data_IF_062671142060
#
_entry.id   IF_062671142060
#
_cell.length_a   1.000
_cell.length_b   1.000
_cell.length_c   1.000
_cell.angle_alpha   90.00
_cell.angle_beta   90.00
_cell.angle_gamma   90.00
#
_symmetry.space_group_name_H-M   'P 1'
#
loop_
_entity.id
_entity.type
_entity.pdbx_description
1 polymer ?
#
# COMPACT_ATOMS: atom_id res chain seq x y z
N UNK A 1 -14.27 2.04 -12.24
CA UNK A 1 -14.32 0.70 -11.52
C UNK A 1 -12.40 0.96 -11.06
N UNK A 2 -11.73 -0.13 -9.84
CA UNK A 2 -10.60 0.05 -9.44
C UNK A 2 -9.65 -0.54 -10.36
N UNK A 3 -8.11 -0.48 -10.63
CA UNK A 3 -7.73 -1.57 -11.81
C UNK A 3 -6.53 -2.26 -10.94
N UNK A 4 -7.09 -2.61 -9.30
CA UNK A 4 -6.35 -3.77 -8.92
C UNK A 4 -6.09 -5.29 -9.02
N UNK A 5 -7.49 -5.46 -9.50
CA UNK A 5 -7.58 -7.06 -10.48
C UNK A 5 -6.47 -7.26 -11.48
N UNK A 6 -5.93 -5.97 -12.11
CA UNK A 6 -5.21 -6.37 -13.46
C UNK A 6 -3.83 -6.44 -12.59
N UNK A 7 -3.49 -6.12 -11.24
CA UNK A 7 -1.96 -6.57 -10.64
C UNK A 7 -1.40 -8.47 -11.22
N UNK A 8 -2.97 -8.81 -10.87
CA UNK A 8 -3.04 -10.50 -10.71
C UNK A 8 -3.00 -11.25 -11.71
N UNK A 9 -3.42 -10.72 -13.12
CA UNK A 9 -3.87 -11.17 -13.90
C UNK A 9 -2.59 -12.00 -14.99
N UNK A 10 -1.67 -11.44 -14.75
CA UNK A 10 -0.58 -11.69 -15.24
C UNK A 10 0.12 -12.83 -14.83
N UNK A 11 -0.16 -13.67 -13.34
CA UNK A 11 0.32 -14.77 -12.76
C UNK A 11 0.68 -13.77 -10.94
N UNK A 12 1.84 -14.54 -10.47
CA UNK A 12 2.19 -13.52 -9.23
C UNK A 12 2.23 -12.23 -8.84
N UNK A 13 1.50 -11.13 -8.12
CA UNK A 13 2.12 -10.03 -8.62
C UNK A 13 3.31 -9.54 -7.42
N UNK A 14 4.01 -8.74 -7.82
CA UNK A 14 4.75 -8.05 -6.52
C UNK A 14 4.27 -6.65 -6.61
N UNK A 15 4.58 -6.63 -5.21
CA UNK A 15 4.05 -5.27 -5.05
C UNK A 15 5.07 -4.48 -3.69
N UNK A 16 5.80 -3.54 -4.42
CA UNK A 16 6.76 -2.32 -3.48
C UNK A 16 6.15 -1.42 -3.05
N UNK A 17 6.55 -1.54 -1.87
CA UNK A 17 6.02 -0.24 -0.92
C UNK A 17 6.71 0.67 -0.40
N UNK A 18 7.04 2.00 -0.80
CA UNK A 18 7.47 3.38 -0.37
C UNK A 18 6.83 4.51 0.54
N UNK A 19 7.57 5.00 1.19
CA UNK A 19 7.26 6.16 1.84
C UNK A 19 7.33 7.49 0.92
N UNK A 20 6.12 8.04 0.54
CA UNK A 20 6.23 9.16 -0.39
C UNK A 20 6.99 10.51 0.63
N UNK A 21 7.88 10.97 -0.51
CA UNK A 21 8.73 12.00 0.41
C UNK A 21 9.91 11.29 0.72
N UNK A 22 10.53 10.31 1.06
CA UNK A 22 11.70 9.64 1.35
C UNK A 22 12.55 9.30 0.47
N UNK A 23 13.86 9.99 -0.05
CA UNK A 23 14.02 11.00 0.78
C UNK A 23 13.94 12.52 -0.01
N UNK A 24 12.86 12.48 -0.50
CA UNK A 24 12.49 13.76 -1.64
C UNK A 24 10.96 13.00 -2.56
N UNK A 25 9.98 13.88 -2.54
CA UNK A 25 8.51 13.94 -3.39
C UNK A 25 9.71 13.54 -5.23
N UNK A 26 10.44 14.04 -5.57
CA UNK A 26 10.96 14.05 -6.68
C UNK A 26 11.71 12.43 -7.05
N UNK A 27 12.45 12.08 -6.11
CA UNK A 27 12.99 10.94 -5.74
C UNK A 27 11.88 9.61 -6.07
N UNK A 28 10.88 10.13 -5.07
CA UNK A 28 9.44 9.11 -5.07
C UNK A 28 9.13 9.17 -6.23
N UNK A 29 9.08 10.04 -7.19
CA UNK A 29 8.40 10.06 -8.43
C UNK A 29 9.36 9.21 -9.25
N UNK A 30 10.87 9.38 -9.23
CA UNK A 30 11.20 8.83 -10.34
C UNK A 30 11.66 7.11 -9.66
N UNK A 31 11.57 6.63 -8.93
CA UNK A 31 11.21 5.44 -7.86
C UNK A 31 9.58 4.97 -8.40
N UNK A 32 9.01 5.31 -8.44
CA UNK A 32 7.66 5.06 -8.98
C UNK A 32 7.61 4.38 -10.35
N UNK A 33 8.75 5.38 -11.29
CA UNK A 33 8.56 5.40 -12.70
C UNK A 33 9.54 3.51 -12.94
N UNK A 34 10.53 3.82 -12.17
CA UNK A 34 11.46 2.46 -11.90
C UNK A 34 11.25 1.38 -11.71
N UNK A 35 10.41 1.30 -10.73
CA UNK A 35 9.74 0.31 -9.97
C UNK A 35 8.53 -0.30 -10.88
N UNK A 36 7.90 0.53 -11.35
CA UNK A 36 6.86 0.20 -13.01
C UNK A 36 7.37 -0.44 -14.14
N UNK A 37 8.75 0.29 -14.64
CA UNK A 37 9.39 -0.41 -15.51
C UNK A 37 10.91 -1.88 -15.09
N UNK A 38 10.82 -1.68 -13.85
CA UNK A 38 11.20 -3.09 -13.24
C UNK A 38 10.54 -4.03 -13.20
N UNK A 39 9.32 -3.96 -13.15
CA UNK A 39 8.02 -5.18 -13.05
C UNK A 39 7.29 -5.34 -11.80
N UNK A 40 7.15 -4.01 -11.47
CA UNK A 40 6.30 -3.85 -9.74
C UNK A 40 5.18 -4.33 -10.75
N UNK A 41 3.56 -5.00 -10.43
CA UNK A 41 2.50 -5.20 -10.81
C UNK A 41 1.34 -4.03 -9.89
N UNK A 42 1.87 -3.93 -8.83
CA UNK A 42 0.93 -2.67 -8.04
C UNK A 42 1.76 -2.08 -7.43
N UNK A 43 1.89 -0.73 -7.04
CA UNK A 43 2.39 0.20 -6.02
C UNK A 43 1.84 0.63 -4.85
N UNK A 44 1.93 0.35 -3.63
CA UNK A 44 1.57 0.93 -2.76
C UNK A 44 2.54 1.77 -2.04
N UNK A 45 1.95 3.16 -2.07
CA UNK A 45 2.00 4.45 -1.48
C UNK A 45 1.77 4.92 0.03
N UNK A 46 3.02 4.92 0.62
CA UNK A 46 3.18 5.44 2.21
C UNK A 46 2.89 6.93 2.20
N UNK A 47 1.28 7.31 2.70
CA UNK A 47 1.75 8.47 2.75
C UNK A 47 2.49 8.68 4.69
N UNK A 48 3.32 9.31 4.78
CA UNK A 48 4.10 9.77 6.11
C UNK A 48 3.16 10.66 7.36
N UNK A 49 3.15 9.73 8.04
CA UNK A 49 2.61 10.08 9.36
C UNK A 49 3.27 10.27 10.93
N UNK A 50 3.05 11.35 11.55
CA UNK A 50 3.74 11.63 12.37
C UNK A 50 3.71 10.11 13.66
N UNK A 51 2.60 9.24 14.08
CA UNK A 51 2.27 8.53 15.33
C UNK A 51 1.60 7.13 14.29
N UNK A 52 2.94 6.99 13.66
CA UNK A 52 2.46 5.30 12.77
C UNK A 52 2.49 4.32 13.92
N UNK A 53 1.07 4.04 14.61
CA UNK A 53 0.80 2.77 14.81
C UNK A 53 0.99 0.93 14.65
N UNK A 54 1.02 1.15 13.33
CA UNK A 54 0.79 -0.58 12.87
C UNK A 54 2.78 -0.33 12.50
N UNK A 55 3.13 0.33 12.31
CA UNK A 55 4.72 0.24 11.27
C UNK A 55 5.55 0.44 12.28
N UNK A 56 7.26 -0.65 11.77
CA UNK A 56 8.21 -0.82 12.37
C UNK A 56 9.19 0.41 12.18
N UNK A 57 10.23 0.33 12.97
CA UNK A 57 11.39 1.63 13.22
C UNK A 57 11.73 2.24 11.49
N UNK A 58 11.88 1.24 10.95
CA UNK A 58 12.34 1.32 9.37
C UNK A 58 11.04 2.55 8.85
N UNK A 59 10.19 2.14 8.48
CA UNK A 59 8.98 2.77 7.85
C UNK A 59 8.65 4.48 8.61
N UNK A 60 8.81 3.96 10.51
CA UNK A 60 8.53 5.33 10.81
C UNK A 60 9.44 6.12 10.82
N UNK A 61 11.00 6.10 10.98
CA UNK A 61 11.81 6.69 10.57
C UNK A 61 12.02 7.57 9.26
N UNK A 62 11.65 6.27 8.34
CA UNK A 62 11.66 7.41 6.80
C UNK A 62 10.28 8.31 7.10
N UNK A 63 9.02 7.87 7.36
CA UNK A 63 8.04 9.05 7.58
C UNK A 63 8.50 10.33 8.45
N UNK A 64 9.39 10.07 9.53
CA UNK A 64 9.93 11.05 9.73
C UNK A 64 11.15 11.87 9.18
N UNK A 65 11.49 11.26 7.93
CA UNK A 65 12.59 12.15 7.24
C UNK A 65 11.76 12.62 6.07
N UNK A 66 10.45 12.54 5.68
CA UNK A 66 9.56 12.94 5.20
C UNK A 66 8.80 14.27 5.14
N UNK A 67 8.65 14.37 6.51
CA UNK A 67 7.78 15.24 7.17
C UNK A 67 8.61 16.51 7.31
N UNK A 68 9.52 15.75 7.93
CA UNK A 68 11.17 16.47 7.84
C UNK A 68 11.26 17.69 6.61
N UNK A 69 11.24 17.04 5.27
CA UNK A 69 11.19 17.60 4.53
C UNK A 69 10.13 18.28 3.63
N UNK A 70 9.30 18.25 4.69
CA UNK A 70 8.01 19.54 4.60
C UNK A 70 7.19 18.77 3.44
N UNK A 71 6.75 17.65 3.41
CA UNK A 71 5.96 16.95 2.85
C UNK A 71 4.70 17.18 3.59
N UNK A 72 3.69 17.19 2.60
CA UNK A 72 2.31 17.13 2.26
C UNK A 72 1.06 16.82 1.43
N UNK A 73 -0.40 16.19 2.64
CA UNK A 73 -0.61 15.51 1.25
C UNK A 73 -0.71 16.18 -0.20
N UNK A 74 -1.30 17.33 -0.14
CA UNK A 74 -1.43 18.16 -1.51
C UNK A 74 -0.02 18.09 -2.22
N UNK A 75 0.95 17.70 -1.97
CA UNK A 75 2.18 17.75 -2.42
C UNK A 75 2.13 16.52 -2.98
N UNK A 76 1.86 15.25 -2.02
CA UNK A 76 1.93 13.91 -2.86
C UNK A 76 0.87 13.91 -4.00
N UNK A 77 -0.37 14.73 -3.49
CA UNK A 77 -1.31 14.38 -4.42
C UNK A 77 -1.27 14.85 -6.22
N UNK A 78 -0.31 15.87 -5.91
CA UNK A 78 0.26 16.82 -7.49
C UNK A 78 1.35 15.81 -7.91
N UNK A 79 2.22 14.95 -6.97
CA UNK A 79 3.10 13.89 -7.54
C UNK A 79 2.43 13.23 -8.03
N UNK A 80 1.61 12.64 -7.45
CA UNK A 80 1.08 11.21 -7.82
C UNK A 80 -0.18 12.00 -9.17
N UNK A 81 -0.70 13.04 -9.29
CA UNK A 81 -1.29 13.14 -10.59
C UNK A 81 -0.45 13.20 -11.72
N UNK A 82 0.99 13.76 -11.62
CA UNK A 82 2.03 13.93 -12.69
C UNK A 82 2.40 12.36 -12.69
N UNK A 83 2.24 11.13 -12.08
CA UNK A 83 3.07 9.87 -12.23
C UNK A 83 1.67 9.02 -13.22
N UNK A 84 0.38 9.46 -13.13
CA UNK A 84 -0.38 8.84 -13.74
C UNK A 84 -0.09 9.17 -15.26
N UNK A 85 0.49 10.36 -15.55
CA UNK A 85 -0.08 10.37 -16.96
C UNK A 85 0.91 9.46 -17.62
N UNK A 86 1.49 9.21 -17.22
CA UNK A 86 2.59 7.80 -17.53
C UNK A 86 2.56 6.11 -17.15
N UNK A 87 2.37 6.28 -15.80
CA UNK A 87 2.28 4.47 -14.92
C UNK A 87 0.98 4.23 -15.58
N UNK A 88 0.41 3.16 -15.52
CA UNK A 88 -0.72 2.14 -16.10
C UNK A 88 -0.97 1.45 -15.01
N UNK A 89 -0.02 0.85 -14.07
CA UNK A 89 0.23 -0.54 -13.13
C UNK A 89 -0.88 0.44 -11.95
N UNK A 90 -1.53 -0.36 -11.27
CA UNK A 90 -2.19 0.15 -10.24
C UNK A 90 -1.76 0.71 -8.98
N UNK A 91 -1.91 1.56 -8.41
CA UNK A 91 -1.38 2.35 -7.48
C UNK A 91 -2.54 2.17 -5.56
N UNK A 92 -1.82 2.43 -4.75
CA UNK A 92 -2.81 2.01 -3.75
C UNK A 92 -1.78 3.07 -2.45
N UNK A 93 -3.13 3.67 -1.83
CA UNK A 93 -2.52 4.51 -0.49
C UNK A 93 -2.08 3.98 0.34
N UNK A 94 -1.58 3.76 1.09
CA UNK A 94 -1.72 3.32 2.85
C UNK A 94 -1.27 4.89 3.92
N UNK A 95 -2.19 4.85 4.41
CA UNK A 95 -2.38 6.00 5.79
C UNK A 95 -2.71 5.25 6.89
N UNK A 96 -3.09 6.48 7.27
CA UNK A 96 -3.68 6.51 8.86
C UNK A 96 -5.75 6.96 8.45
N UNK A 97 -6.65 6.60 9.35
CA UNK A 97 -7.99 7.51 9.20
C UNK A 97 -7.40 8.58 9.87
N UNK A 98 -6.46 9.13 10.77
CA UNK A 98 -6.48 10.30 11.00
C UNK A 98 -6.03 11.45 9.65
N UNK A 99 -5.16 10.92 9.03
CA UNK A 99 -4.91 11.78 7.81
C UNK A 99 -5.81 11.69 6.90
N UNK A 100 -6.81 10.88 6.61
CA UNK A 100 -7.83 10.91 6.15
C UNK A 100 -9.23 12.11 6.69
N UNK A 101 -9.38 11.88 8.06
CA UNK A 101 -10.19 12.86 8.22
C UNK A 101 -9.53 14.06 8.29
N UNK A 102 -8.50 14.71 8.67
CA UNK A 102 -8.03 15.58 8.89
C UNK A 102 -8.04 16.45 7.07
N UNK A 103 -7.88 16.05 5.97
CA UNK A 103 -8.02 16.54 4.69
C UNK A 103 -9.00 17.56 5.05
N UNK A 104 -8.86 18.69 4.50
CA UNK A 104 -10.01 19.31 4.27
C UNK A 104 -10.10 19.99 5.49
N UNK A 105 -9.85 20.35 6.36
CA UNK A 105 -10.18 21.07 7.82
C UNK A 105 -9.21 22.52 7.32
N UNK A 106 -9.64 23.43 7.76
CA UNK A 106 -9.87 24.99 7.83
C UNK A 106 -8.15 25.35 7.51
N UNK A 107 -7.16 24.56 8.16
CA UNK A 107 -5.73 24.82 8.55
C UNK A 107 -4.93 23.80 7.25
N UNK A 108 -5.38 22.89 6.52
CA UNK A 108 -4.63 22.15 5.00
C UNK A 108 -4.72 23.13 4.31
N UNK A 109 -3.34 23.16 3.57
CA UNK A 109 -3.23 23.61 2.32
C UNK A 109 -4.04 23.38 0.94
N UNK A 110 -4.81 22.24 1.29
CA UNK A 110 -5.91 21.98 0.01
C UNK A 110 -6.83 22.66 0.07
N UNK A 111 -7.07 24.05 0.53
CA UNK A 111 -7.86 25.34 0.40
C UNK A 111 -8.67 25.14 -1.58
N UNK A 112 -9.69 24.44 -1.44
CA UNK A 112 -10.05 24.46 -2.71
C UNK A 112 -11.11 25.59 -2.19
N UNK A 113 -11.38 26.37 -3.34
CA UNK A 113 -12.41 27.37 -3.12
C UNK A 113 -13.84 26.79 -2.15
N UNK A 114 -13.52 27.52 -1.23
CA UNK A 114 -14.58 26.85 -0.24
C UNK A 114 -15.86 27.34 -0.62
N UNK A 115 -16.01 27.71 -1.39
CA UNK A 115 -17.64 28.19 -2.34
C UNK A 115 -18.32 26.94 -2.74
N UNK A 116 -17.20 25.86 -3.47
CA UNK A 116 -18.08 24.74 -3.89
C UNK A 116 -18.09 23.45 -3.01
N UNK A 117 -17.71 23.25 -1.63
CA UNK A 117 -18.01 22.35 -0.94
C UNK A 117 -19.32 22.26 -0.26
N UNK A 118 -19.85 21.14 -0.99
CA UNK A 118 -21.21 20.64 -0.64
C UNK A 118 -21.36 20.46 1.09
N UNK A 119 -22.08 21.82 1.74
CA UNK A 119 -22.02 21.65 3.33
C UNK A 119 -22.10 20.26 3.74
N UNK A 120 -22.88 19.11 3.52
CA UNK A 120 -22.91 17.76 3.42
C UNK A 120 -21.76 16.86 3.89
N UNK A 121 -20.64 16.92 2.97
CA UNK A 121 -19.42 16.31 2.33
C UNK A 121 -18.46 16.38 3.65
N UNK A 122 -18.31 15.09 4.11
CA UNK A 122 -17.25 14.61 5.15
C UNK A 122 -16.18 14.70 4.92
N UNK A 123 -14.80 14.88 5.61
CA UNK A 123 -13.43 14.94 5.53
C UNK A 123 -13.49 13.84 4.75
N UNK A 124 -13.36 12.57 5.42
CA UNK A 124 -12.96 11.60 4.70
C UNK A 124 -13.58 11.46 2.93
N UNK A 125 -14.54 11.81 2.91
CA UNK A 125 -15.16 11.99 1.19
C UNK A 125 -14.40 13.04 1.03
N UNK A 126 -13.60 14.29 1.05
CA UNK A 126 -12.91 14.93 0.21
C UNK A 126 -11.68 14.17 0.06
N UNK A 127 -11.21 13.55 1.06
CA UNK A 127 -9.90 12.57 0.93
C UNK A 127 -10.11 11.61 -0.14
N UNK A 128 -11.30 10.63 -0.31
CA UNK A 128 -11.04 9.50 -1.04
C UNK A 128 -11.40 10.51 -2.29
N UNK A 129 -12.47 11.09 -2.46
CA UNK A 129 -12.71 11.85 -3.86
C UNK A 129 -11.42 12.08 -4.76
N UNK A 130 -10.64 12.75 -3.79
CA UNK A 130 -9.61 13.39 -4.65
C UNK A 130 -8.62 12.37 -5.03
N UNK A 131 -8.38 11.28 -3.87
CA UNK A 131 -7.92 10.04 -4.51
C UNK A 131 -7.97 9.52 -5.79
N UNK A 132 -9.72 9.10 -5.71
CA UNK A 132 -10.03 9.00 -7.44
C UNK A 132 -9.67 9.70 -8.58
N UNK A 133 -9.70 11.20 -8.52
CA UNK A 133 -9.85 12.07 -9.13
C UNK A 133 -8.35 12.22 -9.73
N UNK A 134 -7.32 11.89 -8.62
CA UNK A 134 -5.50 11.59 -9.07
C UNK A 134 -5.16 10.23 -9.51
N UNK A 135 -6.17 9.38 -9.67
CA UNK A 135 -6.38 8.16 -10.20
C UNK A 135 -5.10 6.84 -9.38
N UNK A 136 -5.84 7.10 -7.94
CA UNK A 136 -5.56 5.96 -6.79
C UNK A 136 -6.82 5.28 -7.25
N UNK A 137 -6.26 3.28 -6.66
CA UNK A 137 -6.97 2.55 -7.20
C UNK A 137 -7.58 2.10 -5.62
N UNK A 138 -6.99 2.13 -4.47
CA UNK A 138 -7.72 1.80 -3.57
C UNK A 138 -6.79 2.40 -2.22
N UNK A 139 -7.24 1.89 -1.10
CA UNK A 139 -6.79 2.70 0.23
C UNK A 139 -6.64 1.33 1.36
N UNK A 140 -5.43 1.50 2.19
CA UNK A 140 -4.86 0.97 3.01
C UNK A 140 -5.03 1.32 4.25
N UNK A 141 -5.55 1.17 5.25
CA UNK A 141 -5.87 1.63 6.60
C UNK A 141 -5.66 0.91 7.53
N UNK A 142 -4.23 0.68 7.90
CA UNK A 142 -3.97 -0.25 8.78
C UNK A 142 -4.30 0.19 10.70
N UNK A 143 -5.19 0.94 10.58
CA UNK A 143 -5.60 1.41 12.38
C UNK A 143 -6.86 1.15 12.44
N UNK A 144 -7.87 0.66 10.92
CA UNK A 144 -8.78 0.90 10.91
C UNK A 144 -9.10 -0.87 11.45
N UNK A 145 -9.80 -1.01 12.57
CA UNK A 145 -10.52 -2.88 12.78
C UNK A 145 -11.57 -3.02 11.46
N UNK A 146 -11.63 -3.97 11.16
CA UNK A 146 -13.02 -4.32 10.35
C UNK A 146 -14.14 -4.23 10.79
N UNK A 147 -14.36 -3.93 12.10
CA UNK A 147 -16.22 -3.78 12.59
C UNK A 147 -16.29 -2.13 12.17
N UNK A 148 -15.78 -1.18 11.75
CA UNK A 148 -15.58 0.23 11.51
C UNK A 148 -15.36 0.34 10.02
N UNK A 149 -14.94 -0.44 9.21
CA UNK A 149 -14.72 -1.21 7.76
C UNK A 149 -15.70 0.21 6.78
N UNK A 150 -17.01 0.10 7.54
CA UNK A 150 -18.28 0.57 6.42
C UNK A 150 -18.04 2.03 6.86
N UNK A 151 -17.25 2.71 7.55
CA UNK A 151 -17.52 3.79 7.70
C UNK A 151 -16.97 4.69 6.27
N UNK A 152 -15.52 3.98 5.64
CA UNK A 152 -15.04 4.45 4.23
C UNK A 152 -15.09 3.35 3.57
N UNK A 153 -15.80 1.96 3.46
CA UNK A 153 -16.24 0.91 2.42
C UNK A 153 -16.77 1.98 1.46
N UNK A 154 -18.13 2.45 1.93
CA UNK A 154 -19.15 2.80 1.22
C UNK A 154 -18.81 4.16 0.42
N UNK A 155 -17.37 5.40 0.87
CA UNK A 155 -17.28 6.17 -0.05
C UNK A 155 -16.40 5.49 -0.73
N UNK A 156 -15.75 4.62 -0.53
CA UNK A 156 -14.44 4.04 -1.55
C UNK A 156 -15.49 3.89 -2.94
N UNK A 157 -16.15 2.83 -2.61
CA UNK A 157 -17.01 2.41 -3.41
C UNK A 157 -17.86 3.55 -4.50
N UNK A 158 -18.42 4.19 -3.70
CA UNK A 158 -18.71 5.40 -4.29
C UNK A 158 -17.62 6.53 -5.35
N UNK A 159 -16.76 6.16 -5.09
CA UNK A 159 -15.54 7.06 -6.09
C UNK A 159 -14.69 5.59 -6.82
N UNK A 160 -15.00 4.63 -6.90
CA UNK A 160 -14.15 3.60 -7.53
C UNK A 160 -13.15 2.81 -7.09
N UNK A 161 -13.08 3.34 -5.82
CA UNK A 161 -11.97 2.98 -4.93
C UNK A 161 -11.76 1.63 -4.24
N UNK A 162 -11.05 0.72 -4.09
CA UNK A 162 -11.29 -0.64 -3.24
C UNK A 162 -10.52 -0.33 -1.99
N UNK A 163 -11.10 -0.29 -0.91
CA UNK A 163 -10.45 -0.31 0.71
C UNK A 163 -10.25 -1.61 1.11
N UNK A 164 -8.80 -1.92 1.08
CA UNK A 164 -7.93 -3.32 0.89
C UNK A 164 -8.14 -3.99 2.37
N UNK A 165 -9.02 -5.20 2.57
CA UNK A 165 -9.07 -5.46 4.25
C UNK A 165 -7.41 -6.26 4.65
N UNK A 166 -7.14 -6.25 5.86
CA UNK A 166 -6.36 -6.72 6.21
C UNK A 166 -6.42 -7.99 7.01
N UNK A 167 -5.76 -8.96 6.98
CA UNK A 167 -5.57 -10.56 7.99
C UNK A 167 -4.62 -10.53 8.53
N UNK A 168 -3.82 -10.94 9.43
CA UNK A 168 -3.09 -11.86 10.26
C UNK A 168 -3.43 -13.05 11.04
N UNK A 169 -2.83 -13.61 11.68
CA UNK A 169 -3.36 -15.10 11.67
C UNK A 169 -3.94 -14.90 13.35
N UNK A 170 -5.46 -15.23 13.02
CA UNK A 170 -6.44 -15.13 14.16
C UNK A 170 -7.16 -16.11 14.13
N UNK A 171 -8.26 -15.95 14.55
CA UNK A 171 -8.80 -16.70 14.48
C UNK A 171 -10.02 -17.53 13.23
N UNK A 172 -10.13 -18.45 12.27
CA UNK A 172 -10.50 -19.03 11.43
C UNK A 172 -12.12 -18.35 10.93
N UNK A 173 -13.45 -18.33 11.98
CA UNK A 173 -13.95 -17.13 11.95
C UNK A 173 -14.07 -15.48 11.28
N UNK A 174 -12.86 -14.67 11.88
CA UNK A 174 -12.29 -13.83 12.14
C UNK A 174 -11.93 -13.55 10.15
N UNK A 175 -11.32 -14.61 9.99
CA UNK A 175 -10.50 -14.33 8.49
C UNK A 175 -11.69 -14.39 7.50
N UNK A 176 -12.42 -15.81 7.33
CA UNK A 176 -13.58 -16.05 6.78
C UNK A 176 -14.75 -14.84 6.83
N UNK A 177 -14.88 -14.29 7.67
CA UNK A 177 -15.72 -12.83 8.07
C UNK A 177 -15.35 -11.75 7.26
N UNK A 178 -13.56 -11.47 7.14
CA UNK A 178 -13.38 -10.31 6.39
C UNK A 178 -13.27 -10.75 5.20
N UNK A 179 -12.75 -12.21 4.60
CA UNK A 179 -12.73 -12.35 3.23
C UNK A 179 -14.25 -12.25 2.64
N UNK A 180 -14.99 -12.55 3.01
CA UNK A 180 -16.09 -12.56 2.33
C UNK A 180 -16.53 -10.94 1.58
N UNK A 181 -16.54 -10.06 2.58
CA UNK A 181 -16.52 -8.56 2.53
C UNK A 181 -15.01 -7.68 1.84
N UNK A 182 -14.31 -8.79 1.45
CA UNK A 182 -12.75 -7.76 0.71
C UNK A 182 -13.03 -7.66 -0.69
N UNK A 183 -12.58 -6.66 -0.80
CA UNK A 183 -12.51 -6.07 -2.37
C UNK A 183 -11.09 -5.89 -2.78
N UNK A 184 -10.39 -6.07 -3.82
CA UNK A 184 -9.83 -6.32 -4.53
C UNK A 184 -8.66 -7.06 -4.35
N UNK A 185 -7.30 -6.75 -3.23
CA UNK A 185 -7.08 -8.50 -2.56
C UNK A 185 -7.31 -7.97 -1.34
N UNK A 186 -7.16 -9.53 -0.81
CA UNK A 186 -6.98 -9.13 1.04
C UNK A 186 -4.99 -9.38 1.04
N UNK A 187 -4.66 -8.00 2.07
CA UNK A 187 -3.44 -7.76 2.38
C UNK A 187 -3.14 -9.25 3.63
N UNK A 188 -2.20 -10.33 3.42
CA UNK A 188 -1.95 -11.68 4.68
C UNK A 188 -0.54 -10.57 5.38
N UNK A 189 -0.69 -10.29 6.50
CA UNK A 189 0.09 -10.21 7.25
C UNK A 189 0.63 -11.13 7.87
N UNK A 190 2.04 -11.60 7.81
CA UNK A 190 2.65 -12.66 7.84
C UNK A 190 3.05 -13.10 9.75
N UNK A 191 2.60 -12.04 10.50
CA UNK A 191 2.94 -12.09 11.60
C UNK A 191 2.28 -11.38 12.47
N UNK A 192 1.75 -11.56 13.32
CA UNK A 192 1.40 -10.19 15.16
C UNK A 192 2.39 -9.78 15.40
N UNK A 193 2.78 -8.50 15.12
CA UNK A 193 3.70 -7.31 14.68
C UNK A 193 4.31 -6.34 13.97
N UNK A 194 4.85 -5.55 14.57
CA UNK A 194 5.11 -4.37 13.56
C UNK A 194 6.26 -4.53 12.56
N UNK A 195 6.04 -4.02 11.17
CA UNK A 195 6.78 -3.99 10.00
C UNK A 195 8.13 -4.33 10.47
N UNK A 196 9.19 -4.90 9.76
CA UNK A 196 10.61 -4.84 9.85
C UNK A 196 10.90 -6.29 8.98
N UNK A 197 12.28 -6.22 8.65
CA UNK A 197 12.85 -7.85 8.52
C UNK A 197 13.37 -8.50 9.38
N UNK A 198 12.75 -9.67 8.43
CA UNK A 198 13.32 -11.16 9.56
C UNK A 198 14.09 -12.38 8.75
N UNK A 199 14.75 -13.09 9.59
CA UNK A 199 15.25 -14.33 8.71
C UNK A 199 14.54 -15.78 8.45
N UNK A 200 13.57 -15.64 9.64
CA UNK A 200 12.39 -16.97 9.67
C UNK A 200 10.91 -16.22 9.22
N UNK A 201 9.98 -16.95 8.58
CA UNK A 201 8.71 -16.87 8.66
C UNK A 201 7.90 -17.85 9.03
N UNK A 202 7.77 -18.01 10.48
CA UNK A 202 7.29 -18.74 11.30
C UNK A 202 5.38 -18.85 10.91
N UNK A 203 4.66 -18.31 10.40
CA UNK A 203 3.39 -18.30 10.36
C UNK A 203 3.41 -19.33 8.94
N UNK A 204 2.04 -20.21 9.63
CA UNK A 204 1.29 -21.00 8.41
C UNK A 204 0.37 -20.17 7.65
N UNK A 205 0.96 -19.62 6.53
CA UNK A 205 0.72 -18.49 5.74
C UNK A 205 -0.65 -19.32 4.79
N UNK A 206 0.12 -20.46 4.39
CA UNK A 206 -0.45 -21.13 3.37
C UNK A 206 -1.98 -21.99 4.08
N UNK A 207 -2.15 -21.79 5.28
CA UNK A 207 -3.36 -22.16 5.90
C UNK A 207 -4.10 -21.15 5.92
N UNK A 208 -3.69 -20.02 6.12
CA UNK A 208 -4.11 -19.25 5.94
C UNK A 208 -5.09 -18.25 5.27
N UNK A 209 -4.45 -18.51 3.47
CA UNK A 209 -4.69 -18.27 2.33
C UNK A 209 -6.18 -19.44 2.23
N UNK A 210 -5.56 -20.85 2.47
CA UNK A 210 -6.74 -21.86 1.87
C UNK A 210 -7.71 -21.55 3.04
N UNK A 211 -8.04 -20.80 3.89
CA UNK A 211 -9.29 -20.43 4.79
C UNK A 211 -9.86 -19.63 4.01
N UNK A 212 -9.06 -18.51 3.30
CA UNK A 212 -9.51 -17.55 2.37
C UNK A 212 -10.35 -18.19 1.41
N UNK A 213 -9.72 -18.61 0.70
CA UNK A 213 -10.46 -19.49 -0.76
C UNK A 213 -10.91 -19.88 -0.78
N UNK A 214 -11.32 -20.34 0.47
CA UNK A 214 -12.74 -21.52 0.96
C UNK A 214 -14.11 -20.17 0.80
N UNK A 215 -13.37 -19.11 1.30
CA UNK A 215 -14.76 -18.42 2.04
C UNK A 215 -14.88 -16.95 0.76
N UNK A 216 -14.19 -16.68 -0.34
CA UNK A 216 -13.59 -15.74 -1.38
C UNK A 216 -12.74 -16.12 -2.10
N UNK A 217 -13.23 -16.49 -3.33
CA UNK A 217 -11.75 -16.26 -4.52
C UNK A 217 -11.74 -14.75 -4.63
N UNK A 218 -10.57 -14.44 -3.81
CA UNK A 218 -10.05 -13.06 -3.66
C UNK A 218 -8.48 -13.11 -3.63
N UNK A 219 -7.88 -12.44 -4.55
CA UNK A 219 -6.29 -12.33 -4.57
C UNK A 219 -5.82 -12.56 -3.22
N UNK A 220 -4.68 -13.20 -2.76
CA UNK A 220 -3.89 -12.73 -1.67
C UNK A 220 -2.49 -12.29 -1.63
N UNK A 221 -1.96 -10.76 -1.10
CA UNK A 221 -0.72 -10.65 -0.79
C UNK A 221 -0.48 -10.98 0.21
N UNK A 222 0.94 -10.92 0.20
CA UNK A 222 1.58 -11.38 1.89
C UNK A 222 2.79 -10.44 1.89
N UNK A 223 2.32 -9.74 3.20
CA UNK A 223 3.16 -8.80 3.51
C UNK A 223 4.14 -8.91 4.88
N UNK A 224 5.23 -8.24 5.04
CA UNK A 224 6.03 -8.37 6.41
C UNK A 224 7.16 -9.40 6.52
N UNK A 225 8.34 -8.26 6.54
CA UNK A 225 9.24 -9.61 6.96
C UNK A 225 10.39 -10.04 5.47
N UNK A 226 9.59 -10.03 4.56
CA UNK A 226 9.97 -10.31 3.36
C UNK A 226 11.45 -9.19 2.83
N UNK A 227 12.40 -9.82 2.41
CA UNK A 227 13.32 -9.03 2.04
C UNK A 227 14.09 -9.63 1.10
N UNK A 228 14.38 -10.78 0.62
CA UNK A 228 15.26 -11.70 -0.62
C UNK A 228 14.02 -12.39 -1.54
N UNK A 229 14.90 -12.13 -2.49
CA UNK A 229 14.58 -13.01 -3.71
C UNK A 229 13.79 -14.72 -3.53
N UNK A 230 14.76 -15.33 -2.33
CA UNK A 230 14.36 -16.96 -2.06
C UNK A 230 13.12 -16.04 -1.16
N UNK A 231 12.99 -15.68 -0.07
CA UNK A 231 11.89 -15.57 0.34
C UNK A 231 10.52 -15.15 -0.61
N UNK A 232 10.60 -14.38 -1.11
CA UNK A 232 9.78 -14.01 -2.21
C UNK A 232 8.87 -15.25 -2.91
N UNK A 233 9.73 -15.65 -3.52
CA UNK A 233 9.64 -17.25 -4.03
C UNK A 233 9.01 -18.35 -3.19
N UNK A 234 9.44 -18.53 -2.15
CA UNK A 234 9.02 -19.54 -1.03
C UNK A 234 7.82 -19.10 -0.96
N UNK A 235 7.10 -17.40 -0.62
CA UNK A 235 5.94 -16.97 -0.40
C UNK A 235 4.83 -16.95 -1.25
N UNK A 236 5.78 -17.03 -2.54
CA UNK A 236 4.42 -16.90 -3.95
C UNK A 236 4.34 -18.26 -4.41
N UNK A 237 4.60 -19.31 -3.81
CA UNK A 237 4.01 -21.06 -3.80
C UNK A 237 2.76 -20.91 -3.44
N UNK A 238 2.42 -20.44 -2.55
CA UNK A 238 1.37 -20.83 -1.83
C UNK A 238 0.80 -19.28 -1.55
N UNK A 239 1.01 -17.87 -2.58
CA UNK A 239 0.29 -16.75 -2.18
C UNK A 239 0.26 -16.11 -4.24
N UNK A 240 -0.74 -15.59 -3.86
CA UNK A 240 -1.30 -14.83 -5.02
C UNK A 240 -0.21 -13.49 -5.40
N UNK A 241 0.36 -12.71 -4.09
CA UNK A 241 1.39 -12.04 -4.71
C UNK A 241 2.37 -11.38 -3.57
N UNK A 242 2.97 -10.79 -3.50
CA UNK A 242 4.39 -10.44 -2.83
C UNK A 242 4.28 -8.68 -2.11
N UNK A 243 4.42 -8.63 -1.11
CA UNK A 243 4.53 -7.32 -0.51
C UNK A 243 5.57 -6.83 0.27
N UNK A 244 7.00 -6.10 -0.52
CA UNK A 244 8.11 -5.53 0.00
C UNK A 244 8.26 -4.28 0.51
N UNK A 245 8.18 -3.92 1.41
CA UNK A 245 8.18 -2.44 2.18
C UNK A 245 9.63 -2.23 2.59
N UNK A 246 10.14 -2.47 3.87
CA UNK A 246 10.90 -2.27 4.61
C UNK A 246 12.20 -2.28 3.98
N UNK A 247 12.46 -3.29 3.01
CA UNK A 247 14.23 -3.53 2.57
C UNK A 247 14.18 -2.74 1.16
N UNK A 248 13.42 -2.46 0.96
CA UNK A 248 13.27 -0.91 -0.13
C UNK A 248 13.62 0.44 0.89
N UNK A 249 12.61 0.48 1.75
CA UNK A 249 13.28 1.67 2.18
C UNK A 249 14.70 1.99 2.59
N UNK A 250 15.22 0.92 3.53
CA UNK A 250 16.44 0.73 4.20
C UNK A 250 17.58 1.27 2.87
N UNK A 251 17.14 1.02 1.52
CA UNK A 251 17.92 1.35 0.19
C UNK A 251 17.64 2.49 -0.07
N UNK A 252 16.79 3.31 0.25
CA UNK A 252 16.41 4.58 0.44
C UNK A 252 17.00 5.55 1.21
N UNK A 253 17.19 4.86 2.55
CA UNK A 253 18.21 5.35 3.38
C UNK A 253 19.44 5.33 3.50
N UNK A 254 19.90 4.07 3.06
CA UNK A 254 21.44 4.02 2.77
C UNK A 254 21.82 5.17 1.78
N UNK A 255 21.14 5.09 0.55
CA UNK A 255 21.55 5.47 -0.59
C UNK A 255 21.03 7.05 -0.85
N UNK A 256 20.25 7.16 -0.08
CA UNK A 256 19.92 8.98 0.21
C UNK A 256 18.69 9.28 -1.95
N UNK A 257 19.22 10.51 -2.55
CA UNK A 257 19.02 10.93 -3.82
C UNK A 257 19.61 9.80 -4.72
N UNK A 258 20.74 8.76 -4.55
CA UNK A 258 21.18 7.81 -5.46
C UNK A 258 20.26 6.69 -5.41
N UNK A 259 19.25 5.74 -4.55
CA UNK A 259 18.73 5.20 -4.00
C UNK A 259 17.84 4.12 -5.49
N UNK A 260 17.84 5.10 -6.70
CA UNK A 260 17.19 4.92 -8.00
C UNK A 260 17.37 3.42 -8.36
N UNK A 261 18.72 3.66 -9.13
CA UNK A 261 19.11 1.99 -9.28
C UNK A 261 19.04 0.49 -8.61
N UNK A 262 19.51 0.94 -7.35
CA UNK A 262 19.30 -0.06 -6.13
C UNK A 262 17.96 -0.80 -6.02
N UNK A 263 17.28 0.20 -5.98
CA UNK A 263 15.66 0.13 -5.92
C UNK A 263 15.40 -0.80 -6.88
N UNK A 264 15.62 -0.41 -8.77
CA UNK A 264 15.37 -0.92 -9.58
C UNK A 264 15.57 -2.23 -9.71
N UNK A 265 16.86 -2.48 -9.33
CA UNK A 265 17.48 -3.55 -9.23
C UNK A 265 17.08 -4.78 -8.42
N UNK A 266 16.83 -4.08 -7.28
CA UNK A 266 16.01 -4.88 -6.54
C UNK A 266 14.73 -5.56 -6.45
N UNK A 267 13.79 -4.57 -6.79
CA UNK A 267 12.44 -5.11 -7.99
C UNK A 267 12.74 -5.89 -8.57
N UNK A 268 13.51 -5.43 -9.69
CA UNK A 268 13.85 -6.79 -10.89
C UNK A 268 14.04 -8.20 -10.58
N UNK A 269 15.05 -8.33 -9.25
CA UNK A 269 15.43 -9.26 -8.77
C UNK A 269 14.36 -9.83 -8.24
N UNK A 270 13.82 -9.76 -7.36
CA UNK A 270 12.50 -10.01 -6.44
C UNK A 270 11.04 -10.66 -7.57
N UNK A 271 10.87 -9.78 -8.48
CA UNK A 271 10.05 -10.06 -9.40
C UNK A 271 10.33 -11.47 -10.07
N UNK A 272 11.48 -11.32 -10.64
CA UNK A 272 12.40 -12.56 -11.04
C UNK A 272 12.37 -13.62 -10.29
N UNK A 273 12.46 -13.85 -9.57
CA UNK A 273 12.57 -14.70 -8.12
C UNK A 273 11.09 -15.27 -8.47
N UNK A 274 10.04 -14.63 -8.01
CA UNK A 274 8.32 -14.96 -7.71
C UNK A 274 7.85 -15.87 -9.30
N UNK A 275 8.51 -14.82 -10.39
CA UNK A 275 8.23 -15.72 -11.53
C UNK A 275 8.96 -16.75 -12.02
N UNK A 276 9.72 -17.21 -11.55
CA UNK A 276 10.11 -18.86 -11.69
C UNK A 276 9.51 -19.81 -10.68
N UNK A 277 8.89 -19.35 -9.98
CA UNK A 277 8.04 -20.25 -9.21
C UNK A 277 6.58 -20.51 -10.09
N UNK A 278 6.72 -22.27 -10.28
CA UNK A 278 5.50 -22.60 -11.59
C UNK A 278 4.67 -23.41 -10.41
#
# INVERSE_FOLDING_TARGET
MSNIAKAFDHGKAFIPFITCGDPSLDVTEKLVFEMADAGADLIELGIPFSDPTAEGPVIRDASLRALSGGVTVPKIFEMVKRIRKTVKIPMVFMTYANVVFSCGLKNDSLNTDDSKADPGTGSSEIFISKCSEIGIDGLILPDIPFEEKEEFDGICKKYGLDLISMIAPTSHERISMIAEKADGFLYCVSSLGVTGTRSTITTDIGSMIKLVKKSKDIPCAVGFGISTPQQAAEISAVADGVIVGSAIVKLCEKYGADCIPYVADYVKSMKQAIQSVH
#
